data_IF_181611775405
#
_entry.id   IF_181611775405
#
_cell.length_a   1.000
_cell.length_b   1.000
_cell.length_c   1.000
_cell.angle_alpha   90.00
_cell.angle_beta   90.00
_cell.angle_gamma   90.00
#
_symmetry.space_group_name_H-M   'P 1'
#
loop_
_entity.id
_entity.type
_entity.pdbx_description
1 polymer ?
#
# COMPACT_ATOMS: atom_id res chain seq x y z
N UNK A 1 -8.43 -11.92 11.15
CA UNK A 1 -9.69 -10.72 11.22
C UNK A 1 -8.66 -9.80 10.31
N UNK A 2 -9.60 -9.63 9.41
CA UNK A 2 -8.66 -8.32 8.46
C UNK A 2 -9.63 -7.11 9.02
N UNK A 3 -8.56 -5.66 9.24
CA UNK A 3 -8.94 -4.59 9.93
C UNK A 3 -10.60 -3.70 9.32
N UNK A 4 -11.11 -3.42 9.42
CA UNK A 4 -12.34 -2.67 9.25
C UNK A 4 -12.20 -1.82 7.96
N UNK A 5 -11.62 -2.10 6.60
CA UNK A 5 -11.03 -0.59 5.67
C UNK A 5 -12.28 0.52 5.91
N UNK A 6 -12.96 0.80 6.65
CA UNK A 6 -13.43 1.97 7.09
C UNK A 6 -12.41 2.73 8.16
N UNK A 7 -12.00 1.46 9.41
CA UNK A 7 -11.28 1.98 10.54
C UNK A 7 -10.17 2.75 9.55
N UNK A 8 -9.23 1.71 9.06
CA UNK A 8 -8.02 2.26 8.37
C UNK A 8 -8.18 3.82 7.88
N UNK A 9 -9.68 4.11 7.29
CA UNK A 9 -10.00 5.55 7.00
C UNK A 9 -10.19 6.08 7.77
N UNK A 10 -10.93 6.01 8.93
CA UNK A 10 -10.75 6.86 10.13
C UNK A 10 -9.15 6.94 10.50
N UNK A 11 -8.32 5.96 10.98
CA UNK A 11 -7.20 6.54 11.36
C UNK A 11 -6.16 7.04 10.45
N UNK A 12 -6.45 7.48 9.37
CA UNK A 12 -5.55 8.29 7.98
C UNK A 12 -6.32 8.57 7.17
N UNK A 13 -7.10 9.96 8.19
CA UNK A 13 -7.38 10.80 6.71
C UNK A 13 -7.10 11.30 5.61
N UNK A 14 -5.29 11.35 5.89
CA UNK A 14 -5.02 12.29 5.29
C UNK A 14 -4.50 11.25 3.91
N UNK A 15 -5.62 10.71 3.75
CA UNK A 15 -5.76 9.45 2.41
C UNK A 15 -6.43 10.64 1.17
N UNK A 16 -7.26 11.73 1.62
CA UNK A 16 -7.93 12.17 1.29
C UNK A 16 -7.23 13.53 0.55
N UNK A 17 -5.73 13.74 0.94
CA UNK A 17 -5.27 14.76 0.47
C UNK A 17 -4.52 14.33 -0.82
N UNK A 18 -4.72 12.30 -1.06
CA UNK A 18 -4.12 12.23 -2.11
C UNK A 18 -4.85 11.71 -3.59
N UNK A 19 -4.08 12.10 -4.57
CA UNK A 19 -4.97 11.61 -5.86
C UNK A 19 -5.13 9.91 -6.10
N UNK A 20 -6.43 9.88 -6.41
CA UNK A 20 -7.15 8.25 -6.77
C UNK A 20 -6.71 7.83 -7.66
N UNK A 21 -6.69 8.51 -8.72
CA UNK A 21 -6.04 7.90 -10.24
C UNK A 21 -4.71 8.42 -10.00
N UNK A 22 -3.92 9.18 -9.47
CA UNK A 22 -2.89 9.78 -9.65
C UNK A 22 -1.52 8.82 -8.69
N UNK A 23 -2.21 8.33 -7.64
CA UNK A 23 -1.14 8.06 -6.94
C UNK A 23 -2.05 6.58 -5.69
N UNK A 24 -2.75 6.65 -5.69
CA UNK A 24 -3.69 5.69 -4.99
C UNK A 24 -3.82 4.15 -5.81
N UNK A 25 -4.86 4.38 -6.91
CA UNK A 25 -4.86 3.26 -7.71
C UNK A 25 -3.55 2.71 -8.61
N UNK A 26 -2.98 3.36 -9.08
CA UNK A 26 -1.04 2.66 -9.44
C UNK A 26 -0.01 2.03 -8.47
N UNK A 27 -0.29 2.70 -7.05
CA UNK A 27 0.44 2.02 -6.31
C UNK A 27 -0.23 0.96 -5.72
N UNK A 28 -1.39 0.65 -5.51
CA UNK A 28 -2.23 -0.04 -5.32
C UNK A 28 -2.27 -1.56 -6.08
N UNK A 29 -2.63 -1.42 -7.63
CA UNK A 29 -2.31 -2.09 -8.81
C UNK A 29 -0.94 -3.36 -8.53
N UNK A 30 0.04 -2.17 -8.65
CA UNK A 30 1.60 -2.29 -8.50
C UNK A 30 1.64 -3.38 -7.35
N UNK A 31 1.53 -3.03 -6.09
CA UNK A 31 1.11 -4.36 -5.45
C UNK A 31 0.51 -5.57 -5.08
N UNK A 32 -0.48 -5.24 -6.01
CA UNK A 32 -1.65 -6.67 -6.19
C UNK A 32 -0.83 -7.02 -7.25
N UNK A 33 -0.34 -6.66 -7.82
CA UNK A 33 0.13 -7.33 -9.12
C UNK A 33 1.58 -8.62 -8.59
N UNK A 34 1.98 -7.99 -7.56
CA UNK A 34 2.91 -8.52 -7.16
C UNK A 34 2.86 -9.73 -6.06
N UNK A 35 1.39 -9.67 -5.45
CA UNK A 35 1.02 -9.87 -4.37
C UNK A 35 1.89 -9.77 -2.61
N UNK A 36 1.90 -8.26 -2.62
CA UNK A 36 2.85 -7.86 -1.59
C UNK A 36 1.65 -7.17 -0.84
N UNK A 37 1.03 -7.52 0.44
CA UNK A 37 0.54 -7.07 1.07
C UNK A 37 1.22 -5.91 2.26
N UNK A 38 0.79 -4.41 1.93
CA UNK A 38 0.87 -3.29 2.59
C UNK A 38 0.09 -2.19 3.06
N UNK A 39 -0.25 -1.96 3.90
CA UNK A 39 -1.64 -0.94 4.53
C UNK A 39 -1.61 0.00 3.67
N UNK A 40 -2.85 1.17 3.42
CA UNK A 40 -2.96 2.33 3.15
C UNK A 40 -1.66 3.55 3.36
N UNK A 41 -1.58 3.55 4.67
CA UNK A 41 -0.78 4.43 5.50
C UNK A 41 0.32 4.28 4.91
N UNK A 42 1.21 3.32 5.04
CA UNK A 42 2.52 2.50 4.83
C UNK A 42 3.10 3.13 2.69
N UNK A 43 1.85 2.78 2.21
CA UNK A 43 1.76 2.98 0.95
C UNK A 43 1.75 4.62 0.51
N UNK A 44 0.62 5.26 1.14
CA UNK A 44 0.97 6.30 0.95
C UNK A 44 1.70 7.03 1.96
N UNK A 45 2.33 7.33 2.76
CA UNK A 45 3.01 8.09 3.25
C UNK A 45 4.76 7.90 2.80
N UNK A 46 4.99 7.14 1.44
CA UNK A 46 6.34 7.23 1.15
C UNK A 46 6.18 7.79 -0.12
N UNK A 47 7.15 7.90 -0.41
CA UNK A 47 8.07 9.00 -1.68
C UNK A 47 7.47 7.77 -2.52
N UNK A 48 7.95 8.22 -4.08
CA UNK A 48 7.74 7.21 -5.43
C UNK A 48 8.65 6.48 -5.45
N UNK A 49 9.92 7.02 -4.32
CA UNK A 49 10.91 6.27 -4.85
C UNK A 49 11.22 5.11 -4.00
N UNK A 50 11.09 5.95 -2.17
CA UNK A 50 10.86 4.61 -1.33
C UNK A 50 9.81 3.76 -1.59
N UNK A 51 8.35 3.95 -2.07
CA UNK A 51 7.48 3.19 -2.43
C UNK A 51 8.17 2.07 -3.56
N UNK A 52 8.82 2.35 -4.72
CA UNK A 52 9.60 1.32 -5.61
C UNK A 52 10.60 0.40 -4.31
N UNK A 53 11.21 0.79 -3.87
CA UNK A 53 12.45 0.51 -2.99
C UNK A 53 12.02 -0.77 -2.44
N UNK A 54 10.72 -0.40 -1.49
CA UNK A 54 9.79 -1.38 -0.53
C UNK A 54 8.92 -2.80 -1.22
N UNK A 55 8.58 -2.01 -2.47
CA UNK A 55 7.85 -3.23 -3.44
C UNK A 55 9.15 -4.21 -3.72
N UNK A 56 10.19 -3.73 -4.33
CA UNK A 56 11.28 -4.66 -4.45
C UNK A 56 12.12 -5.36 -3.64
N UNK A 57 12.10 -4.77 -2.43
CA UNK A 57 12.67 -5.51 -1.36
C UNK A 57 11.52 -7.00 -0.60
N UNK A 58 9.90 -6.36 -0.85
CA UNK A 58 8.96 -7.29 -0.38
C UNK A 58 9.00 -8.36 -1.51
N UNK A 59 9.42 -8.29 -2.80
CA UNK A 59 9.00 -9.09 -4.07
C UNK A 59 10.75 -10.00 -4.23
N UNK A 60 11.62 -9.38 -3.29
CA UNK A 60 12.79 -10.46 -3.56
C UNK A 60 12.12 -11.33 -1.78
N UNK A 61 11.98 -10.59 -0.75
CA UNK A 61 12.30 -11.44 0.13
C UNK A 61 11.23 -11.99 0.61
N UNK A 62 9.64 -12.48 -0.38
CA UNK A 62 9.49 -13.67 -0.66
C UNK A 62 8.62 -14.20 0.67
N UNK A 63 7.21 -13.70 0.53
CA UNK A 63 6.33 -14.27 1.18
C UNK A 63 5.80 -14.17 2.60
N UNK A 64 4.50 -13.14 2.67
CA UNK A 64 4.17 -13.02 4.16
C UNK A 64 2.75 -12.42 3.54
N UNK A 65 1.47 -12.83 3.54
CA UNK A 65 1.35 -14.10 4.08
C UNK A 65 -0.28 -14.38 3.10
N UNK A 66 -0.24 -16.02 2.58
CA UNK A 66 -1.39 -17.03 2.11
C UNK A 66 -1.47 -17.85 4.15
N UNK A 67 -2.71 -16.68 4.19
CA UNK A 67 -3.62 -17.47 5.04
C UNK A 67 -5.17 -16.70 5.26
#
# INVERSE_FOLDING_TARGET
MGMDPAAELTEFPHYFAFSLEGRIMPRHEALRLRGVDMSLKEMLKSSDDEFKERILDATLSGNMQRM
#
